data_IF_559626182965
#
_entry.id   IF_559626182965
#
_cell.length_a   1.000
_cell.length_b   1.000
_cell.length_c   1.000
_cell.angle_alpha   90.00
_cell.angle_beta   90.00
_cell.angle_gamma   90.00
#
_symmetry.space_group_name_H-M   'P 1'
#
loop_
_entity.id
_entity.type
_entity.pdbx_description
1 polymer ?
#
# COMPACT_ATOMS: atom_id res chain seq x y z
N UNK A 1 24.30 -18.40 47.54
CA UNK A 1 23.88 -17.28 46.98
C UNK A 1 24.83 -17.66 45.47
N UNK A 2 23.97 -17.83 44.46
CA UNK A 2 24.56 -18.43 43.29
C UNK A 2 23.18 -18.42 42.07
N UNK A 3 22.67 -17.24 41.75
CA UNK A 3 21.70 -17.43 41.03
C UNK A 3 22.35 -18.53 39.12
N UNK A 4 21.82 -19.12 39.03
CA UNK A 4 21.23 -20.09 37.87
C UNK A 4 20.84 -18.70 36.59
N UNK A 5 21.92 -18.17 36.13
CA UNK A 5 21.77 -17.76 34.95
C UNK A 5 21.92 -18.45 33.60
N UNK A 6 20.39 -18.82 33.33
CA UNK A 6 20.45 -19.84 32.30
C UNK A 6 20.68 -19.07 31.33
N UNK A 7 21.94 -18.93 30.26
CA UNK A 7 22.02 -18.69 29.01
C UNK A 7 20.70 -18.80 28.07
N UNK A 8 19.75 -17.71 28.18
CA UNK A 8 19.36 -17.95 27.27
C UNK A 8 19.80 -18.15 25.32
N UNK A 9 19.39 -18.93 24.98
CA UNK A 9 20.19 -19.70 23.82
C UNK A 9 19.87 -18.31 22.60
N UNK A 10 20.78 -17.97 21.82
CA UNK A 10 20.72 -16.53 21.10
C UNK A 10 19.29 -16.56 19.93
N UNK A 11 18.90 -17.61 19.68
CA UNK A 11 17.89 -18.21 19.18
C UNK A 11 16.35 -17.77 19.53
N UNK A 12 16.93 -18.06 20.87
CA UNK A 12 15.36 -17.70 21.54
C UNK A 12 15.23 -16.07 21.85
N UNK A 13 16.12 -15.33 21.71
CA UNK A 13 16.35 -13.87 22.04
C UNK A 13 15.51 -13.33 20.30
N UNK A 14 15.78 -14.17 19.36
CA UNK A 14 15.31 -13.69 17.69
C UNK A 14 13.96 -14.28 18.04
N UNK A 15 13.35 -15.24 18.29
CA UNK A 15 12.06 -15.76 17.92
C UNK A 15 10.87 -14.55 19.21
N UNK A 16 11.57 -14.58 20.29
CA UNK A 16 11.39 -13.63 20.82
C UNK A 16 11.28 -12.04 20.46
N UNK A 17 12.08 -11.38 20.02
CA UNK A 17 12.25 -9.74 19.11
C UNK A 17 11.26 -9.88 17.84
N UNK A 18 11.14 -11.02 16.98
CA UNK A 18 9.94 -11.40 16.05
C UNK A 18 8.78 -10.84 16.49
N UNK A 19 8.53 -12.08 17.38
CA UNK A 19 7.29 -12.32 18.47
C UNK A 19 6.83 -10.29 18.67
N UNK A 20 7.35 -9.99 19.39
CA UNK A 20 7.38 -8.59 20.18
C UNK A 20 7.57 -7.03 19.28
N UNK A 21 7.90 -7.65 17.70
CA UNK A 21 7.92 -6.22 16.93
C UNK A 21 9.34 -5.48 17.33
N UNK A 22 10.07 -6.12 18.22
CA UNK A 22 11.12 -4.69 18.59
C UNK A 22 12.17 -4.72 17.71
N UNK A 23 12.26 -5.23 16.37
CA UNK A 23 13.23 -5.19 15.66
C UNK A 23 12.83 -5.82 14.34
N UNK A 24 13.12 -5.09 13.17
CA UNK A 24 12.71 -5.15 11.79
C UNK A 24 12.44 -6.17 11.34
N UNK A 25 12.10 -7.03 10.84
CA UNK A 25 12.77 -8.80 10.26
C UNK A 25 13.84 -8.20 9.53
N UNK A 26 13.63 -7.64 8.39
CA UNK A 26 15.16 -7.27 7.49
C UNK A 26 16.39 -6.98 8.48
N UNK A 27 16.54 -6.38 9.78
CA UNK A 27 17.91 -6.47 10.75
C UNK A 27 17.78 -7.69 11.09
N UNK A 28 16.98 -8.39 11.70
CA UNK A 28 17.23 -9.53 12.03
C UNK A 28 17.93 -10.84 11.27
N UNK A 29 17.58 -10.41 10.02
CA UNK A 29 17.75 -11.34 7.90
C UNK A 29 18.99 -10.93 8.13
N UNK A 30 19.08 -9.55 8.48
CA UNK A 30 20.57 -8.80 7.95
C UNK A 30 21.85 -9.48 9.06
N UNK A 31 21.04 -9.80 9.98
CA UNK A 31 22.50 -10.35 11.01
C UNK A 31 22.61 -11.72 10.68
N UNK A 32 21.82 -12.73 10.23
CA UNK A 32 21.68 -14.25 10.07
C UNK A 32 22.92 -14.01 8.47
N UNK A 33 23.39 -12.95 7.88
CA UNK A 33 24.13 -12.77 6.58
C UNK A 33 24.89 -12.49 6.56
N UNK A 34 25.26 -11.74 7.66
CA UNK A 34 26.63 -11.19 8.27
C UNK A 34 28.28 -11.83 8.42
N UNK A 35 27.74 -12.89 8.88
CA UNK A 35 29.21 -13.86 8.58
C UNK A 35 29.25 -14.82 7.29
N UNK A 36 30.00 -14.43 6.46
CA UNK A 36 30.34 -15.03 5.15
C UNK A 36 30.04 -16.87 4.92
N UNK A 37 29.11 -17.08 6.27
CA UNK A 37 28.72 -18.49 5.80
C UNK A 37 26.65 -17.94 6.23
N UNK A 38 26.01 -18.48 4.90
CA UNK A 38 24.21 -18.69 5.37
C UNK A 38 24.00 -19.42 6.98
N UNK A 39 23.46 -19.02 7.61
CA UNK A 39 22.78 -19.16 8.78
C UNK A 39 21.94 -20.09 8.41
N UNK A 40 22.24 -21.79 9.01
CA UNK A 40 20.86 -22.64 8.88
C UNK A 40 19.45 -21.89 8.98
N UNK A 41 19.26 -21.03 10.70
CA UNK A 41 17.58 -20.39 10.42
C UNK A 41 17.38 -19.37 9.59
N UNK A 42 18.22 -18.73 8.99
CA UNK A 42 18.59 -18.20 7.24
C UNK A 42 17.70 -18.97 6.25
N UNK A 43 18.03 -19.97 6.29
CA UNK A 43 17.58 -21.13 5.34
C UNK A 43 16.92 -21.56 5.45
N UNK A 44 16.14 -22.00 6.46
CA UNK A 44 15.15 -22.49 7.05
C UNK A 44 14.08 -21.30 6.97
N UNK A 45 14.41 -19.77 7.26
CA UNK A 45 13.06 -19.23 6.47
C UNK A 45 12.87 -19.06 5.21
N UNK A 46 14.14 -18.90 4.56
CA UNK A 46 13.87 -19.22 3.17
C UNK A 46 12.69 -20.60 2.59
N UNK A 47 13.08 -21.51 3.26
CA UNK A 47 12.47 -22.13 2.94
C UNK A 47 11.25 -22.82 3.20
N UNK A 48 10.42 -21.56 4.63
CA UNK A 48 9.10 -21.77 5.03
C UNK A 48 8.72 -20.17 4.16
N UNK A 49 9.14 -19.92 3.18
CA UNK A 49 8.85 -18.89 2.62
C UNK A 49 8.50 -19.06 1.43
N UNK A 50 9.43 -20.12 0.48
CA UNK A 50 8.84 -21.09 -0.01
C UNK A 50 7.89 -21.84 0.03
N UNK A 51 7.77 -22.43 1.05
CA UNK A 51 6.56 -23.77 1.37
C UNK A 51 5.74 -22.78 1.52
N UNK A 52 4.78 -21.66 1.88
CA UNK A 52 3.99 -20.48 1.88
C UNK A 52 3.70 -20.12 0.58
N UNK A 53 4.62 -20.08 -0.45
CA UNK A 53 4.06 -19.50 -1.74
C UNK A 53 3.56 -20.41 -2.77
N UNK A 54 4.18 -22.22 -2.28
CA UNK A 54 4.09 -23.38 -2.95
C UNK A 54 2.36 -23.41 -2.52
N UNK A 55 2.03 -23.46 -1.23
CA UNK A 55 0.91 -23.56 -0.48
C UNK A 55 -0.34 -22.65 -1.18
N UNK A 56 -0.01 -21.24 -1.31
CA UNK A 56 -0.78 -20.26 -1.83
C UNK A 56 -1.21 -20.89 -3.01
N UNK A 57 0.31 -21.09 -3.75
CA UNK A 57 -0.15 -21.11 -5.65
C UNK A 57 -1.17 -22.62 -5.39
N UNK A 58 -0.77 -23.70 -5.26
CA UNK A 58 -1.37 -24.74 -4.67
C UNK A 58 -3.02 -24.55 -4.47
N UNK A 59 -3.29 -23.63 -3.65
CA UNK A 59 -4.71 -23.35 -3.23
C UNK A 59 -5.78 -22.51 -4.25
N UNK A 60 -4.66 -21.42 -4.66
CA UNK A 60 -5.07 -20.50 -5.54
C UNK A 60 -6.22 -20.90 -6.71
N UNK A 61 -5.82 -21.89 -7.42
CA UNK A 61 -6.32 -22.72 -8.71
C UNK A 61 -8.13 -23.20 -8.09
N UNK A 62 -7.99 -23.53 -7.08
CA UNK A 62 -8.85 -24.21 -6.46
C UNK A 62 -10.29 -23.02 -5.46
N UNK A 63 -9.85 -22.45 -4.75
CA UNK A 63 -10.38 -21.51 -4.04
C UNK A 63 -11.08 -19.85 -5.37
N UNK A 64 -12.41 -20.17 -5.62
CA UNK A 64 -12.84 -18.83 -6.15
C UNK A 64 -12.89 -18.06 -5.18
N UNK A 65 -13.41 -17.80 -3.98
CA UNK A 65 -13.50 -16.64 -3.41
C UNK A 65 -12.37 -15.71 -2.88
N UNK A 66 -10.86 -16.66 -2.67
CA UNK A 66 -9.79 -16.23 -3.20
C UNK A 66 -8.94 -15.34 -4.06
N UNK A 67 -9.99 -15.90 -5.19
CA UNK A 67 -9.27 -15.50 -6.39
C UNK A 67 -10.31 -14.40 -6.92
N UNK A 68 -11.63 -14.30 -6.48
CA UNK A 68 -12.47 -12.82 -6.13
C UNK A 68 -11.52 -11.17 -5.43
N UNK A 69 -11.64 -12.24 -4.24
CA UNK A 69 -10.95 -11.02 -3.57
C UNK A 69 -9.81 -10.68 -4.14
N UNK A 70 -8.89 -10.96 -4.10
CA UNK A 70 -7.42 -10.71 -5.50
C UNK A 70 -7.47 -9.87 -6.37
N UNK A 71 -8.63 -10.18 -7.31
CA UNK A 71 -8.75 -9.54 -8.48
C UNK A 71 -9.90 -8.04 -8.03
N UNK A 72 -10.64 -8.54 -7.05
CA UNK A 72 -11.12 -6.77 -6.71
C UNK A 72 -10.16 -5.90 -6.36
N UNK A 73 -9.09 -6.53 -5.40
CA UNK A 73 -8.02 -5.43 -5.05
C UNK A 73 -7.09 -4.97 -5.93
N UNK A 74 -6.99 -5.89 -7.14
CA UNK A 74 -6.12 -5.63 -8.04
C UNK A 74 -6.61 -4.86 -9.08
N UNK A 75 -7.97 -5.16 -9.37
CA UNK A 75 -9.03 -4.12 -10.10
C UNK A 75 -8.60 -2.75 -9.80
N UNK A 76 -8.86 -2.21 -8.73
CA UNK A 76 -8.42 -0.88 -7.87
C UNK A 76 -7.08 0.05 -8.07
N UNK A 77 -5.91 -1.14 -7.86
CA UNK A 77 -4.68 -0.77 -8.18
C UNK A 77 -4.05 -0.69 -9.32
N UNK A 78 -4.69 -1.10 -10.38
CA UNK A 78 -4.75 -1.02 -11.80
C UNK A 78 -5.61 -0.10 -12.32
N UNK A 79 -6.63 0.03 -12.31
CA UNK A 79 -7.40 1.27 -12.38
C UNK A 79 -6.95 2.55 -11.99
N UNK A 80 -5.69 2.53 -10.97
CA UNK A 80 -5.51 3.81 -10.24
C UNK A 80 -4.46 3.56 -11.03
N UNK A 81 -3.93 2.65 -11.52
CA UNK A 81 -2.08 3.15 -12.06
C UNK A 81 -2.67 3.28 -13.50
N UNK A 82 -3.62 3.11 -13.97
CA UNK A 82 -4.36 3.82 -15.68
C UNK A 82 -4.55 5.32 -15.26
N UNK A 83 -4.93 5.31 -14.25
CA UNK A 83 -5.81 7.10 -13.79
C UNK A 83 -4.23 7.97 -13.47
N UNK A 84 -2.83 7.28 -12.76
CA UNK A 84 -1.83 7.90 -12.62
C UNK A 84 -1.43 8.23 -13.69
N UNK A 85 -1.09 7.23 -15.44
CA UNK A 85 -0.47 8.02 -16.28
C UNK A 85 -1.19 8.62 -17.14
N UNK A 86 -2.69 9.10 -16.77
CA UNK A 86 -3.12 10.11 -17.70
C UNK A 86 -3.37 11.57 -16.47
N UNK A 87 -2.82 11.62 -15.12
CA UNK A 87 -2.22 12.33 -14.60
C UNK A 87 -1.06 12.88 -14.79
N UNK A 88 -0.34 11.52 -14.95
CA UNK A 88 1.30 12.44 -15.72
C UNK A 88 1.18 13.10 -16.81
N UNK A 89 0.60 14.13 -17.05
CA UNK A 89 0.78 14.63 -18.28
C UNK A 89 2.20 15.10 -18.70
N UNK A 90 2.25 14.24 -19.94
CA UNK A 90 3.42 15.11 -20.78
C UNK A 90 3.83 13.46 -21.33
N UNK A 91 3.94 13.30 -22.88
CA UNK A 91 4.46 12.14 -23.88
C UNK A 91 4.56 11.35 -23.32
N UNK A 92 2.79 10.32 -23.21
CA UNK A 92 2.66 9.50 -22.98
C UNK A 92 3.18 8.73 -21.56
N UNK A 93 3.43 9.74 -20.23
CA UNK A 93 3.75 9.52 -19.26
C UNK A 93 5.23 8.65 -18.94
N UNK A 94 5.94 9.21 -20.41
CA UNK A 94 7.58 8.72 -20.38
C UNK A 94 8.24 10.18 -19.83
N UNK A 95 9.22 10.02 -18.49
CA UNK A 95 9.83 10.71 -18.59
C UNK A 95 11.12 11.54 -19.34
N UNK A 96 10.65 12.26 -20.13
CA UNK A 96 11.38 12.76 -21.74
C UNK A 96 12.99 12.87 -21.21
N UNK A 97 13.74 12.80 -19.74
CA UNK A 97 14.55 13.34 -19.36
C UNK A 97 15.44 12.24 -19.29
N UNK A 98 16.86 11.64 -19.63
CA UNK A 98 17.56 11.23 -19.02
C UNK A 98 18.84 11.65 -17.60
N UNK A 99 18.42 12.94 -17.09
CA UNK A 99 18.90 13.47 -16.14
C UNK A 99 18.64 13.09 -14.92
N UNK A 100 18.90 12.18 -13.57
CA UNK A 100 18.41 11.25 -12.89
C UNK A 100 17.43 12.75 -12.26
N UNK A 101 18.01 14.04 -11.80
CA UNK A 101 17.22 14.98 -10.88
C UNK A 101 16.20 15.09 -11.54
N UNK A 102 15.95 15.50 -12.79
CA UNK A 102 14.53 15.98 -13.82
C UNK A 102 13.14 14.61 -13.76
N UNK A 103 14.26 13.39 -13.32
CA UNK A 103 13.50 12.02 -12.67
C UNK A 103 12.80 12.44 -11.81
N UNK A 104 13.36 12.60 -10.63
CA UNK A 104 13.53 12.54 -9.32
C UNK A 104 12.11 13.73 -9.48
N UNK A 105 12.54 15.04 -9.59
CA UNK A 105 11.77 15.88 -9.31
C UNK A 105 10.41 15.27 -9.88
N UNK A 106 10.15 14.99 -11.42
CA UNK A 106 9.31 14.58 -11.75
C UNK A 106 7.97 13.81 -11.36
N UNK A 107 8.52 12.78 -10.73
CA UNK A 107 7.90 11.56 -9.92
C UNK A 107 7.56 11.72 -8.45
N UNK A 108 8.42 12.99 -7.94
CA UNK A 108 8.24 13.56 -6.67
C UNK A 108 6.70 14.78 -6.79
N UNK A 109 6.82 15.56 -8.03
CA UNK A 109 5.36 16.31 -8.40
C UNK A 109 3.96 15.55 -8.57
N UNK A 110 4.21 14.25 -9.13
CA UNK A 110 3.30 13.21 -9.54
C UNK A 110 2.89 12.76 -8.04
N UNK A 111 3.54 12.43 -7.27
CA UNK A 111 3.09 11.85 -5.86
C UNK A 111 2.42 12.82 -5.25
N UNK A 112 2.92 14.48 -5.51
CA UNK A 112 1.70 15.30 -4.52
C UNK A 112 0.62 15.29 -5.20
N UNK A 113 0.61 15.35 -6.51
CA UNK A 113 -0.40 15.20 -7.25
C UNK A 113 -1.48 14.05 -6.95
N UNK A 114 -0.81 12.80 -6.69
CA UNK A 114 -1.48 11.55 -6.19
C UNK A 114 -2.07 11.80 -5.07
N UNK A 115 -1.83 12.21 -4.04
CA UNK A 115 -2.11 12.50 -2.69
C UNK A 115 -2.96 13.42 -2.83
N UNK A 116 -2.61 14.61 -3.46
CA UNK A 116 -4.02 15.62 -3.18
C UNK A 116 -4.84 15.20 -3.96
N UNK A 117 -4.85 14.28 -4.62
CA UNK A 117 -6.21 13.64 -5.70
C UNK A 117 -6.90 12.81 -4.54
N UNK A 118 -6.41 12.15 -3.48
CA UNK A 118 -6.51 10.69 -2.79
C UNK A 118 -7.45 11.98 -2.12
N UNK A 119 -6.82 12.99 -1.27
CA UNK A 119 -7.27 13.84 -0.22
C UNK A 119 -8.81 14.13 -0.21
N UNK A 120 -8.64 14.93 -1.83
CA UNK A 120 -10.11 15.20 -2.61
C UNK A 120 -10.90 14.39 -2.23
N UNK A 121 -10.68 12.94 -3.10
CA UNK A 121 -11.89 11.87 -2.93
C UNK A 121 -12.00 11.22 -1.45
N UNK A 122 -11.54 11.37 -0.69
CA UNK A 122 -11.62 11.16 0.59
C UNK A 122 -12.18 12.17 1.03
N UNK A 123 -12.56 13.18 1.44
CA UNK A 123 -13.26 14.48 1.56
C UNK A 123 -14.62 14.38 1.27
N UNK A 124 -14.53 13.86 -0.22
CA UNK A 124 -16.00 13.75 -1.03
C UNK A 124 -16.73 12.14 -0.55
N UNK A 125 -16.21 11.14 -0.55
CA UNK A 125 -16.33 10.44 0.12
C UNK A 125 -17.00 10.37 1.38
N UNK A 126 -16.25 11.14 2.40
CA UNK A 126 -16.64 11.11 3.56
C UNK A 126 -18.17 12.67 3.49
N UNK A 127 -18.20 13.64 2.81
CA UNK A 127 -19.57 14.17 2.44
C UNK A 127 -20.52 13.40 2.46
N UNK A 128 -20.72 12.59 1.38
CA UNK A 128 -21.41 11.87 0.96
C UNK A 128 -21.84 10.29 2.15
N UNK A 129 -21.28 10.43 3.12
CA UNK A 129 -21.28 9.26 3.71
C UNK A 129 -21.84 9.66 5.17
N UNK A 130 -22.00 11.25 5.21
CA UNK A 130 -22.33 11.87 6.24
C UNK A 130 -23.81 12.14 5.87
N UNK A 131 -24.58 12.00 4.67
CA UNK A 131 -26.33 11.92 4.90
C UNK A 131 -26.42 10.75 5.18
N UNK A 132 -27.52 10.91 6.14
CA UNK A 132 -28.08 9.71 6.33
C UNK A 132 -28.88 8.76 5.68
N UNK A 133 -29.33 8.69 4.56
CA UNK A 133 -29.59 8.14 3.93
C UNK A 133 -28.71 6.92 3.23
N UNK A 134 -27.16 7.54 3.62
CA UNK A 134 -25.95 6.22 3.13
C UNK A 134 -25.92 5.41 3.99
N UNK A 135 -26.05 6.31 5.53
CA UNK A 135 -25.63 6.29 6.76
C UNK A 135 -25.96 4.59 7.18
N UNK A 136 -27.49 4.62 6.84
CA UNK A 136 -28.32 3.45 6.80
C UNK A 136 -28.77 2.16 5.83
N UNK A 137 -28.01 2.45 4.80
CA UNK A 137 -27.70 1.76 3.60
C UNK A 137 -26.52 1.26 3.87
N UNK A 138 -25.41 1.40 3.97
CA UNK A 138 -24.12 0.57 4.30
C UNK A 138 -24.01 -0.38 5.12
N UNK A 139 -23.44 -0.97 4.66
CA UNK A 139 -23.46 -2.92 5.65
C UNK A 139 -21.45 -2.48 6.08
N UNK A 140 -21.36 -3.62 6.57
CA UNK A 140 -19.68 -3.97 6.92
C UNK A 140 -18.85 -4.04 5.52
N UNK A 141 -19.49 -4.62 4.98
CA UNK A 141 -19.08 -5.11 3.40
C UNK A 141 -18.46 -4.23 3.00
N UNK A 142 -19.46 -3.19 2.56
CA UNK A 142 -19.31 -1.98 1.66
C UNK A 142 -18.37 -0.96 2.10
N UNK A 143 -18.70 -0.98 3.72
CA UNK A 143 -17.23 0.43 4.28
C UNK A 143 -15.96 -0.53 4.21
N UNK A 144 -15.47 -1.77 3.93
CA UNK A 144 -14.31 -2.44 3.66
C UNK A 144 -13.96 -2.36 2.22
N UNK A 145 -15.07 -2.42 1.42
CA UNK A 145 -14.83 -2.10 0.00
C UNK A 145 -14.47 -0.29 -0.99
N UNK A 146 -14.92 0.41 0.07
CA UNK A 146 -14.65 2.06 -0.26
C UNK A 146 -12.90 1.57 -0.60
N UNK A 147 -12.56 2.81 -1.22
CA UNK A 147 -11.65 3.34 -2.18
C UNK A 147 -11.60 4.47 -2.28
N UNK A 148 -10.36 5.31 -2.02
CA UNK A 148 -10.75 6.87 -2.17
C UNK A 148 -9.56 6.72 -3.92
N UNK A 149 -9.67 5.81 -3.95
CA UNK A 149 -8.69 5.40 -5.30
C UNK A 149 -9.45 5.69 -7.09
N UNK A 150 -10.45 6.68 -7.01
CA UNK A 150 -11.45 6.17 -8.28
C UNK A 150 -10.89 7.71 -8.97
N UNK A 151 -10.52 8.08 -10.06
CA UNK A 151 -10.21 9.03 -10.82
C UNK A 151 -11.10 9.46 -12.21
N UNK A 152 -12.12 8.90 -12.55
CA UNK A 152 -13.01 9.04 -13.43
C UNK A 152 -13.85 10.30 -13.47
N UNK A 153 -13.80 11.16 -12.66
CA UNK A 153 -14.39 12.55 -12.57
C UNK A 153 -13.45 13.17 -12.83
N UNK A 154 -12.16 13.35 -12.41
CA UNK A 154 -11.09 14.21 -13.05
C UNK A 154 -11.12 13.99 -14.86
N UNK A 155 -10.96 15.15 -15.23
CA UNK A 155 -10.80 15.94 -16.53
C UNK A 155 -9.60 16.47 -16.58
N UNK A 156 -8.65 15.50 -17.06
CA UNK A 156 -7.51 15.64 -17.69
C UNK A 156 -7.15 16.50 -18.68
N UNK A 157 -8.14 17.00 -19.44
CA UNK A 157 -7.96 17.78 -20.44
C UNK A 157 -9.07 18.77 -20.68
N UNK A 158 -8.94 19.80 -20.90
CA UNK A 158 -9.36 21.13 -20.72
C UNK A 158 -9.32 22.50 -20.65
N UNK A 159 -10.29 23.60 -20.29
CA UNK A 159 -9.33 24.93 -19.58
C UNK A 159 -10.30 24.83 -18.37
N UNK A 160 -9.13 24.75 -17.26
CA UNK A 160 -9.88 25.12 -15.69
C UNK A 160 -9.27 26.56 -15.68
N UNK A 161 -10.64 27.08 -15.45
CA UNK A 161 -10.64 28.36 -14.74
C UNK A 161 -10.41 28.00 -13.32
N UNK A 162 -9.10 28.35 -12.56
CA UNK A 162 -8.58 28.55 -11.75
C UNK A 162 -9.46 29.71 -10.58
N UNK A 163 -10.19 29.44 -10.08
CA UNK A 163 -10.64 30.83 -9.14
C UNK A 163 -10.15 30.23 -7.81
N UNK A 164 -9.21 31.06 -7.04
CA UNK A 164 -8.43 30.64 -5.49
C UNK A 164 -9.23 30.92 -4.45
N UNK A 165 -10.35 31.46 -5.10
CA UNK A 165 -11.09 32.04 -3.19
C UNK A 165 -12.34 31.35 -3.36
N UNK A 166 -13.07 30.50 -4.40
CA UNK A 166 -13.86 29.43 -4.55
C UNK A 166 -13.26 27.76 -3.92
N UNK A 167 -13.78 27.52 -2.75
CA UNK A 167 -13.85 26.23 -1.79
C UNK A 167 -14.58 25.11 -2.51
N UNK A 168 -14.13 23.75 -2.87
CA UNK A 168 -15.01 22.94 -2.93
C UNK A 168 -16.50 22.60 -2.34
N UNK A 169 -17.68 22.76 -2.19
CA UNK A 169 -18.81 22.80 -1.49
C UNK A 169 -18.53 21.76 -0.36
N UNK A 170 -17.67 21.20 0.12
CA UNK A 170 -18.15 19.79 1.14
C UNK A 170 -18.51 20.33 2.32
N UNK A 171 -19.20 19.81 2.71
CA UNK A 171 -19.73 19.95 4.37
C UNK A 171 -17.78 20.26 5.31
N UNK A 172 -18.04 21.06 6.47
CA UNK A 172 -16.78 21.15 6.99
C UNK A 172 -16.48 20.02 8.44
N UNK A 173 -15.51 19.30 7.87
CA UNK A 173 -15.31 18.14 9.04
C UNK A 173 -15.61 19.08 10.39
N UNK A 174 -15.83 19.29 11.25
CA UNK A 174 -16.05 19.53 12.66
C UNK A 174 -14.68 19.31 13.55
#
# INVERSE_FOLDING_TARGET
MGRDRRAVRPDDQYATAIRSGIASTEAILRRFTKANSIHPTYQAMIELGRAQKTLFVARYPRDRDLQREINEGLNVVESWNGGNSVIFFGKGSDIASNRREEQELSVLCLRVLQSALVYVNTLMVQDVLADDKWAEKMTDVDHRCLTPLFWTHVAPYGEVRLNMTRRLPLRQQT
#
